data_IF_746363429106
#
_entry.id   IF_746363429106
#
_cell.length_a   1.000
_cell.length_b   1.000
_cell.length_c   1.000
_cell.angle_alpha   90.00
_cell.angle_beta   90.00
_cell.angle_gamma   90.00
#
_symmetry.space_group_name_H-M   'P 1'
#
loop_
_entity.id
_entity.type
_entity.pdbx_description
1 polymer ?
#
# COMPACT_ATOMS: atom_id res chain seq x y z
N UNK A 1 -0.35 -10.74 4.21
CA UNK A 1 0.71 -10.19 5.37
C UNK A 1 0.74 -8.98 4.43
N UNK A 2 2.21 -9.15 4.03
CA UNK A 2 2.13 -7.16 2.98
C UNK A 2 1.72 -6.81 2.18
N UNK A 3 0.88 -8.03 1.35
CA UNK A 3 0.05 -8.01 0.56
C UNK A 3 -1.27 -7.18 1.12
N UNK A 4 -1.55 -7.46 2.36
CA UNK A 4 -2.76 -6.88 2.37
C UNK A 4 -2.91 -5.08 3.22
N UNK A 5 -1.63 -4.74 3.79
CA UNK A 5 -1.29 -3.20 3.93
C UNK A 5 -0.61 -2.81 2.36
N UNK A 6 -0.72 -3.24 1.32
CA UNK A 6 -0.07 -2.71 0.06
C UNK A 6 -1.52 -2.90 -0.53
N UNK A 7 -2.38 -3.55 -0.43
CA UNK A 7 -3.47 -3.33 -0.67
C UNK A 7 -4.59 -2.41 -0.39
N UNK A 8 -4.50 -1.90 1.20
CA UNK A 8 -5.16 -0.96 1.42
C UNK A 8 -4.51 0.73 1.15
N UNK A 9 -2.89 0.35 0.42
CA UNK A 9 -2.38 1.51 -0.03
C UNK A 9 -3.33 2.09 -1.44
N UNK A 10 -3.41 0.95 -1.82
CA UNK A 10 -3.94 0.84 -3.33
C UNK A 10 -5.16 1.65 -3.33
N UNK A 11 -6.20 1.07 -2.34
CA UNK A 11 -7.35 1.26 -2.19
C UNK A 11 -7.46 2.91 -1.59
N UNK A 12 -6.87 3.44 -0.70
CA UNK A 12 -6.69 4.64 -0.19
C UNK A 12 -6.84 5.80 -1.25
N UNK A 13 -6.27 5.20 -2.23
CA UNK A 13 -5.86 6.78 -3.61
C UNK A 13 -7.16 6.59 -4.21
N UNK A 14 -8.18 5.92 -4.20
CA UNK A 14 -9.51 5.73 -4.72
C UNK A 14 -10.71 6.21 -3.98
N UNK A 15 -12.02 6.79 -4.96
CA UNK A 15 -12.70 7.34 -4.36
C UNK A 15 -14.15 7.22 -4.54
N UNK A 16 -15.22 7.47 -3.90
CA UNK A 16 -16.48 7.23 -4.45
C UNK A 16 -16.87 6.04 -4.82
N UNK A 17 -17.60 5.95 -6.56
CA UNK A 17 -17.51 4.41 -6.90
C UNK A 17 -16.58 3.83 -7.60
N UNK A 18 -15.17 4.54 -7.76
CA UNK A 18 -14.19 3.62 -7.99
C UNK A 18 -13.90 2.74 -6.87
N UNK A 19 -13.60 3.44 -5.55
CA UNK A 19 -13.42 2.92 -4.19
C UNK A 19 -15.04 1.54 -4.25
N UNK A 20 -15.50 1.97 -4.72
CA UNK A 20 -17.08 1.12 -4.30
C UNK A 20 -16.85 -0.43 -5.11
N UNK A 21 -16.39 -0.11 -6.21
CA UNK A 21 -16.24 -1.34 -7.54
C UNK A 21 -14.99 -2.18 -6.97
N UNK A 22 -13.94 -1.70 -5.95
CA UNK A 22 -13.19 -2.32 -5.78
C UNK A 22 -12.78 -3.14 -4.22
N UNK A 23 -13.65 -2.56 -3.17
CA UNK A 23 -13.68 -3.05 -1.73
C UNK A 23 -15.18 -3.76 -1.81
N UNK A 24 -15.38 -5.05 -1.21
CA UNK A 24 -16.49 -5.93 -1.28
C UNK A 24 -17.47 -5.21 -0.56
N UNK A 25 -18.57 -5.80 -0.98
CA UNK A 25 -19.37 -4.82 0.32
C UNK A 25 -19.63 -5.79 1.52
N UNK A 26 -19.71 -6.83 1.68
CA UNK A 26 -18.91 -7.76 2.90
C UNK A 26 -17.49 -7.88 3.13
N UNK A 27 -17.13 -7.68 4.21
CA UNK A 27 -16.00 -7.69 4.41
C UNK A 27 -15.75 -8.70 5.70
N UNK A 28 -14.86 -10.14 5.05
CA UNK A 28 -14.52 -10.94 6.31
C UNK A 28 -13.39 -10.91 7.34
N UNK A 29 -13.91 -11.09 8.65
CA UNK A 29 -12.55 -11.08 9.35
C UNK A 29 -11.55 -11.96 9.39
N UNK A 30 -10.15 -11.78 9.59
CA UNK A 30 -9.32 -12.80 9.51
C UNK A 30 -8.51 -13.04 10.74
N UNK A 31 -8.85 -11.43 11.26
CA UNK A 31 -8.19 -12.04 12.86
C UNK A 31 -9.67 -10.76 14.20
N UNK A 32 -9.38 -11.10 15.07
CA UNK A 32 -10.06 -10.16 16.23
C UNK A 32 -10.04 -8.69 15.57
N UNK A 33 -9.15 -8.16 15.41
CA UNK A 33 -8.67 -6.85 14.81
C UNK A 33 -9.06 -6.24 13.25
N UNK A 34 -9.18 -7.27 12.86
CA UNK A 34 -9.82 -7.14 11.36
C UNK A 34 -10.63 -5.96 11.27
N UNK A 35 -10.60 -4.86 10.44
CA UNK A 35 -11.66 -3.60 10.16
C UNK A 35 -12.98 -4.41 9.14
N UNK A 36 -14.16 -4.85 9.80
CA UNK A 36 -15.14 -5.22 8.91
C UNK A 36 -16.12 -4.01 8.88
N UNK A 37 -16.36 -2.96 9.47
CA UNK A 37 -17.31 -1.74 9.31
C UNK A 37 -17.03 -1.10 7.98
N UNK A 38 -17.48 -0.89 7.06
CA UNK A 38 -17.10 -0.21 5.36
C UNK A 38 -16.86 1.17 6.26
N UNK A 39 -17.82 1.74 6.54
CA UNK A 39 -17.63 3.17 7.40
C UNK A 39 -15.87 3.41 8.16
N UNK A 40 -15.69 2.45 9.01
CA UNK A 40 -14.38 2.58 9.62
C UNK A 40 -13.40 2.39 8.66
N UNK A 41 -13.75 1.40 7.54
CA UNK A 41 -12.65 1.07 6.91
C UNK A 41 -12.38 2.66 5.86
N UNK A 42 -13.45 2.88 5.42
CA UNK A 42 -13.34 4.46 4.37
C UNK A 42 -12.52 5.47 5.54
N UNK A 43 -12.79 5.49 6.70
CA UNK A 43 -12.08 6.55 7.42
C UNK A 43 -10.80 6.37 7.52
N UNK A 44 -10.23 4.80 7.65
CA UNK A 44 -9.08 4.16 7.43
C UNK A 44 -7.90 5.04 6.27
N UNK A 45 -8.77 4.54 5.11
CA UNK A 45 -8.52 4.56 3.67
C UNK A 45 -8.13 6.30 3.86
N UNK A 46 -8.69 7.31 4.15
CA UNK A 46 -8.64 8.27 4.02
C UNK A 46 -7.30 9.29 4.96
N UNK A 47 -7.55 8.42 5.87
CA UNK A 47 -6.39 8.30 6.67
C UNK A 47 -4.99 8.30 6.24
N UNK A 48 -4.90 6.65 5.49
CA UNK A 48 -3.92 6.41 4.96
C UNK A 48 -3.49 7.78 3.85
N UNK A 49 -4.47 7.89 3.16
CA UNK A 49 -4.20 8.84 2.54
C UNK A 49 -3.13 10.26 2.61
N UNK A 50 -3.85 10.67 3.69
CA UNK A 50 -3.02 12.01 4.10
C UNK A 50 -1.83 11.61 4.89
N UNK A 51 -1.34 11.03 5.41
CA UNK A 51 -0.18 10.43 6.16
C UNK A 51 1.16 9.97 5.33
N UNK A 52 0.21 8.85 4.37
CA UNK A 52 1.07 8.72 2.91
C UNK A 52 1.44 7.03 2.96
N UNK A 53 0.91 6.26 4.55
CA UNK A 53 1.53 5.27 4.71
C UNK A 53 0.92 4.58 5.06
N UNK A 54 0.36 3.32 5.09
CA UNK A 54 -0.45 2.31 5.43
C UNK A 54 -0.29 1.28 6.75
N UNK A 55 -0.69 1.03 7.36
CA UNK A 55 -0.56 0.16 8.64
C UNK A 55 -1.53 -1.00 8.76
N UNK A 56 -1.33 -2.46 8.60
CA UNK A 56 -1.97 -3.24 9.09
C UNK A 56 -1.50 -3.86 10.38
N UNK A 57 -2.16 -3.67 11.41
CA UNK A 57 -1.73 -3.57 13.05
C UNK A 57 -2.60 -5.06 13.22
N UNK A 58 -1.75 -6.30 12.91
CA UNK A 58 -2.89 -7.91 13.12
C UNK A 58 -4.06 -7.92 12.68
N UNK A 59 -4.55 -7.14 11.50
CA UNK A 59 -5.90 -7.52 10.95
C UNK A 59 -5.59 -8.42 9.83
N UNK A 60 -4.85 -9.07 9.10
CA UNK A 60 -4.64 -10.15 8.42
C UNK A 60 -3.57 -11.24 9.39
N UNK A 61 -3.19 -11.31 10.30
CA UNK A 61 -1.98 -11.83 10.80
C UNK A 61 -1.93 -11.84 12.49
N UNK A 62 -2.36 -11.93 13.30
CA UNK A 62 -2.04 -11.95 14.46
C UNK A 62 -0.49 -11.72 14.62
N UNK A 63 0.09 -11.37 15.74
CA UNK A 63 1.65 -11.40 15.90
C UNK A 63 2.17 -10.13 14.71
N UNK A 64 1.66 -9.76 13.90
CA UNK A 64 2.38 -9.03 12.89
C UNK A 64 1.88 -7.80 12.32
N UNK A 65 2.76 -6.43 12.53
CA UNK A 65 2.20 -5.54 11.77
C UNK A 65 3.33 -5.18 10.79
N UNK A 66 2.55 -4.42 9.41
CA UNK A 66 2.85 -4.30 8.30
C UNK A 66 2.91 -3.05 7.69
N UNK A 67 3.73 -2.84 7.16
CA UNK A 67 3.67 -1.30 6.63
C UNK A 67 3.93 -0.78 5.32
N UNK A 68 3.24 -0.22 4.11
CA UNK A 68 3.04 -0.54 3.17
C UNK A 68 2.94 1.30 2.98
N UNK A 69 3.89 1.33 1.73
CA UNK A 69 3.52 2.93 0.70
C UNK A 69 2.97 2.56 -0.29
N UNK A 70 2.74 3.13 -0.96
CA UNK A 70 1.87 3.67 -2.75
C UNK A 70 3.50 3.49 -3.19
N UNK A 71 3.56 3.07 -4.72
CA UNK A 71 4.42 3.60 -5.50
C UNK A 71 3.97 4.48 -7.01
N UNK A 72 4.41 6.20 -6.90
CA UNK A 72 3.53 6.80 -7.54
C UNK A 72 3.60 6.98 -8.94
N UNK A 73 3.86 6.32 -9.81
CA UNK A 73 4.44 6.21 -11.50
C UNK A 73 3.33 6.22 -12.13
N UNK A 74 1.95 6.06 -11.68
CA UNK A 74 1.02 6.00 -12.21
C UNK A 74 -0.50 6.65 -11.21
N UNK A 75 -1.54 6.57 -11.59
CA UNK A 75 -2.33 8.12 -10.57
C UNK A 75 -4.31 7.07 -11.04
N UNK A 76 -4.59 6.43 -10.58
CA UNK A 76 -4.11 6.24 -9.19
C UNK A 76 -3.06 4.91 -9.15
N UNK A 77 -2.24 4.93 -8.05
CA UNK A 77 -1.08 4.20 -7.57
C UNK A 77 -1.72 2.50 -7.92
N UNK A 78 -0.84 1.63 -8.75
CA UNK A 78 -1.58 0.30 -9.04
C UNK A 78 -0.37 -0.67 -7.84
N UNK A 79 0.77 -0.07 -7.59
CA UNK A 79 1.56 -0.91 -6.70
C UNK A 79 2.09 -0.63 -5.28
N UNK A 80 2.40 -1.15 -4.44
CA UNK A 80 2.96 -0.76 -2.90
C UNK A 80 3.98 -1.69 -2.83
N UNK A 81 5.39 -1.18 -1.77
CA UNK A 81 6.09 -1.62 -1.45
C UNK A 81 5.68 -2.25 0.07
N UNK A 82 6.42 -3.25 0.84
CA UNK A 82 5.74 -3.07 2.28
C UNK A 82 6.81 -4.00 3.47
N UNK A 83 6.56 -3.95 3.96
CA UNK A 83 7.29 -4.52 5.05
C UNK A 83 6.84 -4.83 6.31
N UNK A 84 6.55 -6.49 6.59
CA UNK A 84 5.71 -6.82 7.96
C UNK A 84 6.99 -7.16 8.82
N UNK A 85 6.36 -6.87 9.74
CA UNK A 85 7.38 -7.18 11.29
C UNK A 85 6.71 -7.56 12.38
N UNK A 86 7.09 -8.74 13.18
CA UNK A 86 6.74 -9.12 14.31
C UNK A 86 6.84 -8.34 15.18
N UNK A 87 5.39 -8.10 16.21
CA UNK A 87 5.15 -7.17 17.11
C UNK A 87 6.31 -6.95 17.95
N UNK A 88 6.71 -8.14 18.07
CA UNK A 88 7.38 -8.53 19.40
C UNK A 88 8.86 -7.72 19.41
N UNK A 89 9.05 -7.35 18.16
CA UNK A 89 10.63 -6.95 17.72
C UNK A 89 10.15 -5.28 17.56
N UNK A 90 8.79 -4.66 17.72
CA UNK A 90 8.65 -3.19 17.00
C UNK A 90 8.51 -2.44 18.36
N UNK A 91 9.34 -1.24 18.68
CA UNK A 91 9.16 -0.37 19.10
C UNK A 91 9.01 0.89 18.51
N UNK A 92 8.23 2.08 18.61
CA UNK A 92 8.17 3.29 18.42
C UNK A 92 8.85 4.17 17.61
N UNK A 93 10.56 3.76 17.67
CA UNK A 93 11.15 4.13 17.21
C UNK A 93 11.97 3.22 15.83
N UNK A 94 12.06 2.44 15.96
CA UNK A 94 12.01 1.45 14.72
C UNK A 94 10.65 1.42 13.71
N UNK A 95 8.95 1.70 14.03
CA UNK A 95 8.20 1.83 13.37
C UNK A 95 8.55 3.04 12.53
N UNK A 96 9.05 4.32 13.24
CA UNK A 96 9.47 5.27 12.20
C UNK A 96 10.42 4.91 11.49
N UNK A 97 11.59 4.22 11.40
CA UNK A 97 12.67 4.16 10.93
C UNK A 97 12.21 3.38 9.89
N UNK A 98 11.61 2.06 9.74
CA UNK A 98 10.74 1.63 8.92
C UNK A 98 9.84 2.28 7.76
N UNK A 99 9.09 3.65 8.32
CA UNK A 99 8.03 4.00 7.16
C UNK A 99 9.18 5.27 6.88
N UNK A 100 9.84 5.18 6.81
CA UNK A 100 11.28 6.57 6.87
C UNK A 100 12.02 5.53 5.53
N UNK A 101 12.08 4.44 5.78
CA UNK A 101 13.23 3.70 4.61
C UNK A 101 12.34 3.20 3.49
N UNK A 102 10.66 2.83 3.87
CA UNK A 102 9.88 2.71 2.73
C UNK A 102 9.53 3.68 1.98
N UNK A 103 9.01 5.18 2.51
CA UNK A 103 9.03 5.97 1.50
C UNK A 103 10.32 7.00 0.83
N UNK A 104 10.88 6.46 1.44
CA UNK A 104 12.62 6.89 0.64
C UNK A 104 12.63 5.79 -0.43
N UNK A 105 12.31 4.33 -0.36
CA UNK A 105 12.46 3.70 -1.30
C UNK A 105 11.53 3.86 -2.37
N UNK A 106 10.31 4.02 -1.89
CA UNK A 106 9.32 4.03 -2.63
C UNK A 106 9.40 5.41 -4.04
N UNK A 107 9.85 6.53 -3.03
CA UNK A 107 10.25 7.72 -3.88
C UNK A 107 11.37 7.19 -5.31
N UNK A 108 12.32 6.43 -4.82
CA UNK A 108 13.31 6.01 -5.80
C UNK A 108 13.12 5.63 -6.80
N UNK A 109 11.92 4.36 -6.67
CA UNK A 109 11.11 3.29 -7.31
C UNK A 109 10.24 3.81 -8.54
N UNK A 110 9.28 4.88 -7.68
CA UNK A 110 8.82 5.42 -8.28
C UNK A 110 9.50 6.50 -9.81
N UNK A 111 10.62 6.80 -9.73
CA UNK A 111 11.06 7.62 -10.57
C UNK A 111 12.17 7.05 -10.88
N UNK A 112 12.02 5.68 -11.09
CA UNK A 112 12.96 5.06 -12.04
C UNK A 112 12.04 4.03 -12.60
N UNK A 113 10.72 3.59 -12.41
CA UNK A 113 9.44 2.95 -12.74
C UNK A 113 8.62 3.93 -14.01
N UNK A 114 8.83 4.89 -13.72
CA UNK A 114 7.68 6.21 -14.08
C UNK A 114 7.84 6.62 -15.58
N UNK A 115 9.27 6.47 -16.11
CA UNK A 115 9.39 6.77 -17.61
C UNK A 115 8.98 5.59 -18.35
N UNK A 116 9.24 4.56 -17.28
CA UNK A 116 8.91 2.88 -17.92
C UNK A 116 7.14 2.18 -18.18
N UNK A 117 6.35 3.46 -17.25
CA UNK A 117 5.22 3.26 -17.21
C UNK A 117 4.32 3.77 -17.89
N UNK A 118 5.38 4.96 -18.58
CA UNK A 118 4.22 6.18 -19.63
C UNK A 118 4.89 5.55 -20.96
N UNK A 119 5.22 4.84 -21.49
CA UNK A 119 5.68 4.17 -22.73
C UNK A 119 7.02 5.06 -23.10
N UNK A 120 7.69 5.38 -22.51
CA UNK A 120 9.16 5.76 -22.66
C UNK A 120 9.93 4.54 -24.01
N UNK A 121 10.60 5.32 -24.66
CA UNK A 121 11.04 4.47 -25.29
C UNK A 121 12.23 3.38 -24.97
N UNK A 122 12.18 2.96 -23.60
CA UNK A 122 12.51 1.63 -23.26
C UNK A 122 11.80 0.70 -22.96
N UNK A 123 10.24 1.08 -23.11
CA UNK A 123 9.75 -0.07 -23.17
C UNK A 123 9.17 -0.12 -25.03
N UNK A 124 9.30 1.06 -25.56
CA UNK A 124 9.35 0.87 -26.70
C UNK A 124 10.40 0.31 -27.72
N UNK A 125 11.57 0.42 -26.78
CA UNK A 125 12.65 0.01 -27.89
C UNK A 125 12.71 -1.37 -27.98
N UNK A 126 11.91 -2.27 -28.90
CA UNK A 126 11.89 -3.38 -28.90
C UNK A 126 13.17 -4.08 -28.92
N UNK A 127 13.00 -4.43 -27.80
CA UNK A 127 13.80 -5.90 -27.50
C UNK A 127 13.55 -6.18 -28.75
N UNK A 128 12.78 -6.08 -29.39
CA UNK A 128 12.86 -6.79 -31.16
C UNK A 128 13.72 -6.63 -31.52
N UNK A 129 14.81 -6.01 -31.23
CA UNK A 129 15.81 -5.59 -32.08
C UNK A 129 15.19 -5.85 -33.19
N UNK A 130 14.97 -5.87 -33.04
CA UNK A 130 15.78 -6.42 -33.98
C UNK A 130 16.35 -6.21 -33.72
#
# INVERSE_FOLDING_TARGET
TGAAASLVVDQAERFGTERDEHVPAALKPLTDKTIVDRTVLDAALDDVRIRGYATDDEENTTGLRCFAVALHYCQPAQDAISASVPIDRLTPQREREIVDALRTMGDKVSRVVRPLANGDKWFATPVSGD
#
